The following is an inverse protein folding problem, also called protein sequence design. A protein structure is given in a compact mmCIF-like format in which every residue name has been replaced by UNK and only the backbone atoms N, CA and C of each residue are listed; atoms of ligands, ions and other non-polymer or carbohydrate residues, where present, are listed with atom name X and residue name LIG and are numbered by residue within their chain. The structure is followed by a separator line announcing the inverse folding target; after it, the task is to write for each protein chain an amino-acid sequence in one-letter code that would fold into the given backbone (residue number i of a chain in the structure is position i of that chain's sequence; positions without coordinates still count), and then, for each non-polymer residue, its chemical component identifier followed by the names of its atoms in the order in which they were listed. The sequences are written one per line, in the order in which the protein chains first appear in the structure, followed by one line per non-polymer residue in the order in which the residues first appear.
data_IF_899050355526
#
_entry.id   IF_899050355526
#
_cell.length_a   1.000
_cell.length_b   1.000
_cell.length_c   1.000
_cell.angle_alpha   90.00
_cell.angle_beta   90.00
_cell.angle_gamma   90.00
#
_symmetry.space_group_name_H-M   'P 1'
#
loop_
_entity.id
_entity.type
_entity.pdbx_description
1 polymer ?
#
# COMPACT_ATOMS: atom_id res chain seq x y z
N UNK A 1 8.55 -9.81 -26.24
CA UNK A 1 7.78 -8.76 -25.50
C UNK A 1 8.37 -8.36 -24.45
N UNK A 2 8.78 -6.83 -24.28
CA UNK A 2 9.55 -6.52 -23.37
C UNK A 2 9.10 -5.99 -22.51
N UNK A 3 10.16 -6.14 -21.31
CA UNK A 3 9.42 -5.31 -19.03
C UNK A 3 9.04 -4.17 -20.24
N UNK A 4 9.21 -3.29 -21.20
CA UNK A 4 8.50 -1.49 -21.58
C UNK A 4 7.06 -1.82 -22.02
N UNK A 5 6.67 -3.18 -22.60
CA UNK A 5 5.20 -3.03 -22.76
C UNK A 5 4.26 -3.49 -21.58
N UNK A 6 5.05 -4.41 -20.77
CA UNK A 6 4.45 -4.44 -19.36
C UNK A 6 3.99 -3.39 -19.16
N UNK A 7 5.32 -2.77 -18.97
CA UNK A 7 4.75 -1.59 -17.35
C UNK A 7 3.95 -0.38 -18.62
N UNK A 8 3.66 -0.17 -19.66
CA UNK A 8 2.65 0.63 -20.58
C UNK A 8 1.37 0.09 -20.74
N UNK A 9 1.14 -1.19 -20.66
CA UNK A 9 -0.04 -1.64 -20.96
C UNK A 9 -0.31 -2.51 -19.89
N UNK A 10 0.26 -2.52 -18.73
CA UNK A 10 -0.48 -3.17 -17.45
C UNK A 10 -0.18 -2.48 -16.69
N UNK A 11 1.21 -1.82 -16.11
CA UNK A 11 1.61 -0.89 -14.71
C UNK A 11 1.04 0.37 -14.22
N UNK A 12 0.57 1.33 -15.71
CA UNK A 12 0.39 2.70 -15.73
C UNK A 12 -0.86 2.56 -16.65
N UNK A 13 -1.83 1.49 -16.74
CA UNK A 13 -2.90 1.80 -17.12
C UNK A 13 -4.08 2.00 -15.57
N UNK A 14 -4.76 3.06 -15.34
CA UNK A 14 -5.90 3.02 -14.15
C UNK A 14 -6.69 1.69 -13.99
N UNK A 15 -7.48 1.75 -15.05
CA UNK A 15 -8.52 0.44 -15.37
C UNK A 15 -8.37 -0.68 -14.45
N UNK A 16 -6.73 -1.30 -14.84
CA UNK A 16 -6.34 -2.50 -14.02
C UNK A 16 -6.42 -2.36 -12.70
N UNK A 17 -6.15 -0.92 -11.80
CA UNK A 17 -6.48 -0.68 -10.51
C UNK A 17 -7.77 -0.42 -9.78
N UNK A 18 -8.66 -0.61 -11.13
CA UNK A 18 -10.13 0.42 -10.72
C UNK A 18 -10.86 -0.93 -9.53
N UNK A 19 -10.73 -2.14 -9.36
CA UNK A 19 -10.91 -3.25 -8.34
C UNK A 19 -10.96 -2.92 -6.80
N UNK A 20 -9.76 -2.69 -6.21
CA UNK A 20 -9.39 -2.47 -4.67
C UNK A 20 -10.21 -1.11 -5.01
N UNK A 21 -10.54 0.38 -5.99
CA UNK A 21 -11.04 1.32 -5.41
C UNK A 21 -12.48 0.58 -5.38
N UNK A 22 -13.45 -0.09 -6.14
CA UNK A 22 -14.78 -0.28 -6.15
C UNK A 22 -14.82 -0.76 -4.62
N UNK A 23 -14.17 -2.06 -4.38
CA UNK A 23 -14.11 -2.87 -3.32
C UNK A 23 -13.91 -1.76 -2.18
N UNK A 24 -13.67 -0.68 -2.02
CA UNK A 24 -13.59 0.07 -0.95
C UNK A 24 -14.13 1.24 -0.64
N UNK A 25 -15.04 1.44 -2.05
CA UNK A 25 -15.61 2.64 -1.98
C UNK A 25 -17.40 1.31 -1.38
N UNK A 26 -17.51 0.26 -1.95
CA UNK A 26 -18.40 -0.50 -1.42
C UNK A 26 -18.58 -0.39 0.13
N UNK A 27 -17.42 -0.74 0.99
CA UNK A 27 -17.41 -1.18 2.20
C UNK A 27 -17.40 0.13 2.74
N UNK A 28 -16.77 1.23 2.41
CA UNK A 28 -17.21 3.09 2.77
C UNK A 28 -18.50 3.25 3.02
N UNK A 29 -19.08 2.93 1.48
CA UNK A 29 -20.58 3.11 1.95
C UNK A 29 -21.14 2.18 2.95
N UNK A 30 -21.18 1.05 3.13
CA UNK A 30 -21.87 0.51 4.04
C UNK A 30 -21.11 0.74 5.37
N UNK A 31 -20.16 0.98 6.11
CA UNK A 31 -19.63 1.84 6.98
C UNK A 31 -20.58 3.07 7.10
N UNK A 32 -20.29 3.91 6.01
CA UNK A 32 -21.25 5.41 6.26
C UNK A 32 -23.34 4.96 6.94
N UNK A 33 -23.54 3.68 5.93
CA UNK A 33 -24.90 3.71 6.35
C UNK A 33 -24.89 3.07 7.63
N UNK A 34 -24.29 2.14 8.29
CA UNK A 34 -23.87 1.66 9.20
C UNK A 34 -24.09 2.42 10.98
N UNK A 35 -23.46 3.49 10.58
CA UNK A 35 -22.64 4.52 11.79
C UNK A 35 -21.36 4.02 12.17
N UNK A 36 -21.10 2.88 11.58
CA UNK A 36 -19.89 2.10 12.23
C UNK A 36 -20.45 1.18 13.21
N UNK A 37 -21.48 0.70 13.30
CA UNK A 37 -22.17 0.37 14.18
C UNK A 37 -22.68 -1.12 13.65
N UNK A 38 -21.60 -1.78 13.95
CA UNK A 38 -21.96 -3.65 13.41
C UNK A 38 -21.62 -4.75 14.46
N UNK A 39 -22.37 -5.08 15.42
CA UNK A 39 -21.41 -6.18 16.26
C UNK A 39 -21.52 -7.37 15.17
N UNK A 40 -20.58 -8.25 15.32
CA UNK A 40 -20.12 -9.19 14.88
C UNK A 40 -20.21 -10.52 15.70
N UNK A 41 -20.52 -11.83 15.85
CA UNK A 41 -20.01 -12.98 16.80
C UNK A 41 -18.79 -13.00 16.81
N UNK A 42 -18.22 -12.65 18.00
CA UNK A 42 -17.18 -13.26 18.22
C UNK A 42 -15.96 -14.56 17.27
N UNK A 43 -16.88 -15.76 16.98
CA UNK A 43 -16.00 -16.66 16.27
C UNK A 43 -15.92 -16.60 15.00
N UNK A 44 -17.34 -15.64 14.62
CA UNK A 44 -17.49 -15.50 12.92
C UNK A 44 -16.13 -14.19 12.31
N UNK A 45 -16.02 -13.35 13.85
CA UNK A 45 -14.42 -11.98 13.89
C UNK A 45 -13.65 -13.21 13.76
N UNK A 46 -13.21 -13.87 14.34
CA UNK A 46 -12.20 -15.22 14.47
C UNK A 46 -12.15 -15.59 13.07
N UNK A 47 -12.96 -16.18 12.34
CA UNK A 47 -13.27 -17.18 11.49
C UNK A 47 -12.70 -16.13 10.20
N UNK A 48 -13.24 -14.80 9.96
CA UNK A 48 -12.78 -13.73 8.83
C UNK A 48 -11.73 -13.18 8.85
N UNK A 49 -10.73 -12.99 10.45
CA UNK A 49 -9.70 -12.98 10.47
C UNK A 49 -8.72 -13.84 10.06
N UNK A 50 -8.67 -15.31 9.93
CA UNK A 50 -8.15 -16.19 9.72
C UNK A 50 -8.05 -16.27 8.33
N UNK A 51 -10.14 -15.88 7.57
CA UNK A 51 -9.77 -15.91 5.94
C UNK A 51 -9.05 -14.92 5.41
N UNK A 52 -9.06 -13.88 6.19
CA UNK A 52 -8.69 -12.62 5.22
C UNK A 52 -6.87 -12.21 5.35
N UNK A 53 -6.54 -13.00 6.43
CA UNK A 53 -4.78 -13.12 6.68
C UNK A 53 -4.28 -14.51 5.84
N UNK A 54 -5.17 -16.00 5.59
CA UNK A 54 -4.97 -16.89 5.03
C UNK A 54 -4.85 -16.04 3.30
N UNK A 55 -5.67 -15.39 2.69
CA UNK A 55 -5.97 -15.10 1.75
C UNK A 55 -4.83 -13.52 0.90
N UNK A 56 -4.24 -13.17 2.30
CA UNK A 56 -3.15 -12.09 2.14
C UNK A 56 -1.92 -12.76 2.32
N UNK A 57 -1.70 -13.83 2.53
CA UNK A 57 -0.75 -14.94 2.40
C UNK A 57 -0.52 -15.45 1.34
N UNK A 58 -1.62 -15.59 0.71
CA UNK A 58 -1.91 -16.05 -0.86
C UNK A 58 -1.67 -15.07 -1.45
N UNK A 59 -1.92 -14.03 -1.30
CA UNK A 59 -1.93 -13.16 -2.60
C UNK A 59 -0.17 -12.61 -2.51
N UNK A 60 0.43 -12.84 -1.60
CA UNK A 60 1.86 -12.24 -1.64
C UNK A 60 3.09 -13.25 -1.74
N UNK A 61 2.34 -14.29 -1.68
CA UNK A 61 3.47 -15.36 -2.29
C UNK A 61 2.98 -16.71 -2.86
N UNK A 62 1.55 -16.31 -3.08
CA UNK A 62 0.77 -17.26 -4.02
C UNK A 62 1.32 -17.11 -5.96
N UNK A 63 1.89 -15.99 -6.57
CA UNK A 63 2.31 -16.03 -7.91
C UNK A 63 4.34 -17.02 -7.29
N UNK A 64 4.66 -17.54 -7.47
CA UNK A 64 6.12 -17.73 -7.84
C UNK A 64 6.81 -17.41 -9.31
N UNK A 65 7.63 -16.71 -9.56
CA UNK A 65 8.26 -16.28 -10.57
C UNK A 65 8.43 -17.34 -11.69
N UNK A 66 8.14 -17.14 -13.14
CA UNK A 66 8.37 -18.42 -14.37
C UNK A 66 10.07 -18.22 -14.43
N UNK A 67 10.35 -16.95 -13.95
CA UNK A 67 11.79 -16.60 -14.09
C UNK A 67 12.81 -17.04 -12.86
N UNK A 68 12.25 -17.70 -11.55
CA UNK A 68 12.82 -17.93 -11.34
C UNK A 68 12.94 -19.73 -10.94
N UNK A 69 11.80 -20.31 -11.23
CA UNK A 69 11.09 -21.54 -11.55
C UNK A 69 10.88 -22.08 -12.37
N UNK A 70 11.69 -22.49 -13.87
CA UNK A 70 11.20 -22.48 -14.89
C UNK A 70 10.46 -24.34 -14.86
N UNK A 71 10.47 -24.89 -14.27
CA UNK A 71 10.15 -26.12 -14.24
C UNK A 71 8.88 -26.46 -13.67
N UNK A 72 8.16 -25.21 -12.50
CA UNK A 72 7.20 -25.06 -11.73
C UNK A 72 6.25 -24.30 -12.51
N UNK A 73 6.50 -23.59 -13.37
CA UNK A 73 5.67 -22.15 -13.82
C UNK A 73 4.40 -22.55 -13.75
N UNK A 74 3.14 -22.03 -13.11
CA UNK A 74 2.25 -22.43 -12.82
C UNK A 74 1.38 -21.69 -14.47
N UNK A 75 0.64 -22.82 -14.72
CA UNK A 75 -0.27 -22.99 -16.15
C UNK A 75 -0.67 -21.59 -16.04
N UNK A 76 -0.87 -20.95 -17.52
CA UNK A 76 -0.44 -19.37 -18.06
C UNK A 76 -1.97 -19.06 -17.99
N UNK A 77 -3.28 -20.17 -17.08
CA UNK A 77 -4.35 -19.39 -17.36
C UNK A 77 -4.94 -19.04 -16.06
N UNK A 78 -4.03 -19.75 -14.74
CA UNK A 78 -3.90 -19.37 -13.60
C UNK A 78 -3.59 -18.32 -12.97
N UNK A 79 -1.94 -18.28 -13.79
CA UNK A 79 -1.52 -16.96 -13.67
C UNK A 79 -2.29 -15.62 -14.27
N UNK A 80 -2.95 -15.94 -15.39
CA UNK A 80 -3.63 -15.02 -15.75
C UNK A 80 -4.55 -14.58 -15.10
N UNK A 81 -5.52 -15.61 -14.07
CA UNK A 81 -6.60 -14.79 -13.16
C UNK A 81 -5.97 -15.11 -12.14
N UNK A 82 -4.60 -14.95 -11.72
CA UNK A 82 -3.82 -14.33 -10.41
C UNK A 82 -3.49 -12.96 -10.72
N UNK A 83 -2.81 -12.88 -11.71
CA UNK A 83 -2.85 -11.37 -12.33
C UNK A 83 -4.04 -10.29 -12.15
N UNK A 84 -5.36 -11.22 -12.53
CA UNK A 84 -6.11 -10.41 -12.66
C UNK A 84 -7.12 -10.28 -11.54
N UNK A 85 -6.90 -11.09 -10.06
CA UNK A 85 -7.67 -10.80 -9.22
C UNK A 85 -7.39 -10.47 -7.79
N UNK A 86 -5.58 -11.09 -7.86
CA UNK A 86 -4.80 -10.49 -6.77
C UNK A 86 -4.75 -9.04 -5.98
N UNK A 87 -4.89 -8.12 -6.75
CA UNK A 87 -5.10 -6.68 -6.48
C UNK A 87 -6.61 -6.23 -6.03
N UNK A 88 -7.80 -7.24 -6.36
CA UNK A 88 -8.95 -7.13 -5.90
C UNK A 88 -9.26 -7.67 -4.71
N UNK A 89 -8.25 -9.08 -4.39
CA UNK A 89 -8.25 -9.78 -3.32
C UNK A 89 -7.76 -8.96 -1.79
N UNK A 90 -6.52 -8.47 -2.44
CA UNK A 90 -5.32 -7.88 -1.45
C UNK A 90 -6.47 -6.33 -0.75
N UNK A 91 -6.87 -5.83 -1.37
CA UNK A 91 -7.70 -4.62 -1.24
C UNK A 91 -9.29 -5.14 -0.45
N UNK A 92 -9.66 -6.16 -1.04
CA UNK A 92 -11.06 -6.73 0.07
C UNK A 92 -10.10 -6.91 1.59
N UNK A 93 -8.94 -8.02 1.56
CA UNK A 93 -7.91 -8.10 3.12
C UNK A 93 -7.95 -6.35 3.58
N UNK A 94 -7.60 -5.94 3.20
CA UNK A 94 -6.95 -4.36 3.61
C UNK A 94 -8.60 -3.76 4.16
N UNK A 95 -9.85 -3.61 3.24
CA UNK A 95 -10.93 -3.40 3.43
C UNK A 95 -11.78 -4.03 4.81
N UNK A 96 -11.41 -5.43 4.88
CA UNK A 96 -11.72 -6.44 6.23
C UNK A 96 -10.93 -5.40 7.63
N UNK A 97 -9.81 -5.10 7.52
CA UNK A 97 -9.21 -4.34 8.65
C UNK A 97 -9.68 -3.24 9.04
N UNK A 98 -10.16 -2.28 7.99
CA UNK A 98 -10.53 -1.31 8.03
C UNK A 98 -11.36 -1.39 9.07
N UNK A 99 -12.29 -2.23 8.12
CA UNK A 99 -14.13 -2.18 8.51
C UNK A 99 -14.08 -3.10 10.15
N UNK A 100 -13.33 -3.93 10.40
CA UNK A 100 -13.25 -4.76 11.88
C UNK A 100 -12.70 -3.39 12.70
N UNK A 101 -11.50 -2.59 12.15
CA UNK A 101 -11.14 -1.50 12.74
C UNK A 101 -12.36 -0.44 13.54
N UNK A 102 -12.63 -0.08 12.23
CA UNK A 102 -13.75 1.19 12.57
C UNK A 102 -14.87 1.03 13.13
N UNK A 103 -15.45 -0.40 13.22
CA UNK A 103 -16.66 -0.70 13.85
C UNK A 103 -16.74 -1.60 15.21
N UNK A 104 -15.06 -1.82 15.53
CA UNK A 104 -14.76 -2.05 17.23
C UNK A 104 -14.45 -3.58 17.16
N UNK A 105 -14.81 -4.26 16.23
CA UNK A 105 -14.79 -5.61 16.16
C UNK A 105 -12.93 -5.89 15.98
N UNK A 106 -12.28 -5.08 15.62
CA UNK A 106 -10.35 -4.73 15.70
C UNK A 106 -9.60 -5.81 16.45
N UNK A 107 -10.09 -5.12 17.95
CA UNK A 107 -9.37 -5.75 19.12
C UNK A 107 -8.29 -5.40 18.72
N UNK A 108 -6.82 -6.65 19.02
CA UNK A 108 -5.92 -6.14 19.21
C UNK A 108 -5.34 -5.18 17.75
N UNK A 109 -5.64 -5.35 16.86
CA UNK A 109 -4.89 -5.24 15.46
C UNK A 109 -5.46 -3.28 15.76
N UNK A 110 -6.60 -3.04 15.98
CA UNK A 110 -7.30 -1.50 16.54
C UNK A 110 -6.24 -0.58 17.12
N UNK A 111 -5.76 -1.56 18.47
CA UNK A 111 -4.70 -0.53 19.45
C UNK A 111 -3.74 -0.45 18.87
N UNK A 112 -2.99 -1.50 17.70
CA UNK A 112 -1.83 -1.42 16.81
C UNK A 112 -1.49 -0.22 16.20
N UNK A 113 -3.09 -0.42 15.33
CA UNK A 113 -3.10 0.76 14.39
C UNK A 113 -3.44 2.57 14.78
N UNK A 114 -3.89 2.15 15.99
CA UNK A 114 -4.06 3.52 16.54
C UNK A 114 -2.99 4.31 17.72
N UNK A 115 -2.17 3.36 17.31
CA UNK A 115 -0.61 3.79 18.23
C UNK A 115 -0.31 5.61 17.82
N UNK A 116 -0.09 6.15 18.64
CA UNK A 116 0.40 7.87 18.18
C UNK A 116 1.71 7.64 17.74
N UNK A 117 2.91 6.85 17.58
CA UNK A 117 4.09 7.38 16.88
C UNK A 117 3.23 6.53 15.35
N UNK A 118 2.44 6.54 15.03
CA UNK A 118 1.98 6.26 13.37
C UNK A 118 1.45 7.46 12.98
N UNK A 119 1.16 8.03 13.66
CA UNK A 119 0.48 9.65 13.10
C UNK A 119 1.81 10.25 12.59
N UNK A 120 2.89 10.65 12.99
CA UNK A 120 3.86 11.61 12.42
C UNK A 120 4.29 10.30 11.38
N UNK A 121 4.44 9.15 10.98
CA UNK A 121 5.07 8.08 10.13
C UNK A 121 4.18 8.65 9.18
N UNK A 122 2.90 8.09 8.84
CA UNK A 122 1.69 7.97 8.11
C UNK A 122 1.92 9.62 7.48
N UNK A 123 2.19 10.83 8.18
CA UNK A 123 2.21 11.82 7.22
C UNK A 123 3.53 11.75 6.44
N UNK A 124 4.57 11.58 7.28
CA UNK A 124 6.09 10.84 6.16
C UNK A 124 5.85 10.50 4.71
N UNK A 125 5.28 9.21 5.17
CA UNK A 125 4.82 8.36 4.30
C UNK A 125 4.68 9.24 2.75
N UNK A 126 3.82 10.20 3.13
CA UNK A 126 2.98 10.58 1.80
C UNK A 126 4.28 11.56 0.80
N UNK A 127 4.85 11.78 2.01
CA UNK A 127 6.49 12.79 1.07
C UNK A 127 7.64 11.72 0.37
N UNK A 128 7.48 10.63 1.23
CA UNK A 128 8.01 9.31 0.68
C UNK A 128 7.67 8.68 -0.48
N UNK A 129 6.64 8.10 -0.78
CA UNK A 129 5.58 8.21 -1.62
C UNK A 129 5.88 8.90 -3.01
N UNK A 130 5.97 10.12 -2.93
CA UNK A 130 6.36 11.38 -3.88
C UNK A 130 7.77 11.13 -4.63
N UNK A 131 9.14 11.46 -3.11
CA UNK A 131 10.11 11.02 -3.70
C UNK A 131 10.70 9.97 -3.82
N UNK A 132 10.25 8.84 -3.31
CA UNK A 132 10.62 7.44 -3.49
C UNK A 132 11.70 7.36 -5.44
N UNK A 133 10.18 7.63 -6.10
CA UNK A 133 10.50 7.19 -7.77
C UNK A 133 11.85 8.21 -7.94
N UNK A 134 11.82 9.50 -7.57
CA UNK A 134 12.80 10.46 -8.06
C UNK A 134 14.39 9.42 -7.67
N UNK A 135 14.58 9.05 -6.47
CA UNK A 135 15.57 8.62 -5.83
C UNK A 135 15.67 7.27 -6.76
N UNK A 136 14.77 6.42 -7.03
CA UNK A 136 14.94 5.19 -7.84
C UNK A 136 15.57 5.71 -9.03
N UNK A 137 14.83 6.64 -9.67
CA UNK A 137 15.48 6.52 -11.13
C UNK A 137 16.87 7.56 -10.99
N UNK A 138 17.36 8.51 -10.25
CA UNK A 138 18.39 8.75 -10.53
C UNK A 138 19.48 7.65 -9.92
N UNK A 139 19.41 6.89 -9.23
CA UNK A 139 19.96 5.58 -8.30
C UNK A 139 20.14 4.96 -10.06
N UNK A 140 19.10 4.48 -10.57
CA UNK A 140 19.45 3.46 -11.53
C UNK A 140 19.97 4.40 -13.42
N UNK A 141 19.44 5.90 -13.67
CA UNK A 141 20.13 6.16 -14.59
C UNK A 141 21.96 6.98 -14.28
N UNK A 142 22.08 7.03 -13.06
CA UNK A 142 23.13 7.33 -12.37
C UNK A 142 24.57 5.44 -12.87
N UNK A 143 23.65 4.60 -12.82
CA UNK A 143 24.33 3.43 -12.82
C UNK A 143 25.14 2.95 -14.68
N UNK A 144 26.72 3.08 -14.62
CA UNK A 144 27.27 2.58 -15.49
C UNK A 144 27.23 1.68 -16.17
N UNK A 145 27.28 0.34 -15.47
CA UNK A 145 27.50 -0.81 -15.39
C UNK A 145 26.29 -1.60 -14.78
N UNK A 146 26.04 -3.05 -15.36
CA UNK A 146 25.11 -3.80 -15.37
C UNK A 146 25.35 -4.15 -13.68
N UNK A 147 24.24 -4.35 -12.65
CA UNK A 147 24.22 -5.11 -11.74
C UNK A 147 23.97 -6.09 -11.46
N UNK A 148 24.10 -7.66 -10.72
CA UNK A 148 24.20 -8.80 -10.86
C UNK A 148 22.69 -8.61 -9.91
N UNK A 149 21.78 -9.64 -10.42
CA UNK A 149 20.20 -9.65 -9.84
C UNK A 149 21.09 -10.92 -9.24
N UNK A 150 21.20 -10.88 -7.73
CA UNK A 150 21.07 -11.55 -6.40
C UNK A 150 20.66 -10.98 -5.38
N UNK A 151 20.02 -11.71 -4.51
CA UNK A 151 19.25 -11.80 -3.11
C UNK A 151 19.77 -10.61 -2.63
N UNK A 152 21.18 -10.82 -2.69
CA UNK A 152 21.83 -10.19 -1.28
C UNK A 152 22.02 -8.14 -1.71
N UNK A 153 22.23 -7.92 -3.25
CA UNK A 153 22.15 -7.04 -3.81
C UNK A 153 20.86 -6.15 -3.66
N UNK A 154 19.85 -7.13 -4.29
CA UNK A 154 18.52 -7.04 -4.07
C UNK A 154 18.01 -6.01 -2.53
N UNK A 155 18.39 -6.45 -1.68
CA UNK A 155 18.24 -6.24 -0.42
C UNK A 155 19.02 -5.47 0.18
N UNK A 156 20.22 -4.90 -0.52
CA UNK A 156 21.35 -3.93 -0.59
C UNK A 156 20.47 -2.65 -1.23
N UNK A 157 20.00 -2.69 -2.15
CA UNK A 157 19.63 -1.71 -2.79
C UNK A 157 18.20 -1.05 -2.52
N UNK A 158 17.35 -2.24 -2.20
CA UNK A 158 16.35 -1.57 -1.31
C UNK A 158 16.14 -1.11 -0.22
N UNK A 159 17.05 -1.50 0.66
CA UNK A 159 17.60 -1.30 1.62
C UNK A 159 17.94 0.79 1.57
N UNK A 160 19.36 0.64 0.83
CA UNK A 160 19.71 2.23 0.20
C UNK A 160 18.44 2.90 -0.02
N UNK A 161 17.75 2.41 -0.94
CA UNK A 161 17.04 3.41 -1.68
C UNK A 161 15.51 4.00 -0.97
N UNK A 162 15.33 2.72 0.31
CA UNK A 162 14.43 3.45 1.46
C UNK A 162 15.28 4.05 2.17
N UNK A 163 16.11 4.03 2.87
CA UNK A 163 16.65 5.20 3.54
C UNK A 163 16.96 6.43 2.85
N UNK A 164 17.74 6.39 1.99
CA UNK A 164 17.42 7.70 1.02
C UNK A 164 16.27 8.65 0.38
N UNK A 165 15.25 7.42 0.69
CA UNK A 165 13.88 8.32 0.84
C UNK A 165 13.24 8.85 1.30
N UNK A 166 13.49 8.29 2.60
CA UNK A 166 12.94 8.41 4.14
C UNK A 166 13.94 10.01 4.13
N UNK A 167 15.13 10.01 4.24
CA UNK A 167 15.67 11.41 4.50
C UNK A 167 15.41 12.12 3.71
N UNK A 168 15.33 11.99 2.24
CA UNK A 168 14.39 13.12 1.20
C UNK A 168 13.45 13.53 1.82
N UNK A 169 12.67 12.50 2.05
CA UNK A 169 11.11 13.28 2.61
C UNK A 169 10.96 14.01 3.61
N UNK A 170 12.09 13.60 4.38
CA UNK A 170 12.14 14.01 6.27
C UNK A 170 12.00 15.78 5.43
N UNK A 171 13.18 15.51 4.48
CA UNK A 171 13.64 17.20 4.03
C UNK A 171 12.34 17.70 3.42
N UNK A 172 12.12 17.29 2.86
CA UNK A 172 11.11 17.85 2.00
C UNK A 172 9.56 17.95 2.99
N UNK A 173 9.21 17.05 3.80
CA UNK A 173 8.34 17.71 4.87
C UNK A 173 8.74 19.00 5.81
N UNK A 174 9.67 19.00 6.23
CA UNK A 174 10.19 20.06 7.05
C UNK A 174 10.45 21.15 6.20
N UNK A 175 10.52 21.10 5.35
CA UNK A 175 10.49 22.42 3.96
C UNK A 175 9.22 23.15 3.05
N UNK A 176 8.33 22.14 3.12
CA UNK A 176 6.89 22.41 2.72
C UNK A 176 5.72 21.88 3.39
N UNK A 177 5.67 20.80 4.18
CA UNK A 177 4.31 20.56 5.12
C UNK A 177 4.50 21.48 6.12
N UNK A 178 5.91 21.92 7.11
CA UNK A 178 6.14 22.44 8.27
C UNK A 178 5.50 23.84 8.24
N UNK A 179 5.77 25.25 7.11
CA UNK A 179 5.63 26.40 6.81
C UNK A 179 4.13 26.18 6.15
N UNK A 180 3.40 25.53 5.57
CA UNK A 180 1.82 24.88 4.80
C UNK A 180 1.17 24.88 5.76
N UNK A 181 1.46 23.92 6.91
CA UNK A 181 0.95 23.91 7.85
C UNK A 181 0.55 25.08 8.90
N UNK A 182 1.47 26.10 9.12
CA UNK A 182 1.68 27.33 9.69
C UNK A 182 0.78 28.54 8.91
N UNK A 183 1.09 28.75 7.86
CA UNK A 183 0.31 29.73 6.52
C UNK A 183 -0.97 28.70 6.62
N UNK A 184 -1.57 27.75 6.81
CA UNK A 184 -3.19 27.51 6.77
C UNK A 184 -3.77 27.92 8.73
N UNK A 185 -3.15 27.71 9.69
CA UNK A 185 -3.17 28.40 10.77
C UNK A 185 -3.53 29.75 11.07
N UNK A 186 -2.63 30.31 9.78
CA UNK A 186 -2.86 32.00 10.17
C UNK A 186 -3.93 32.08 9.30
N UNK A 187 -4.30 31.44 8.09
CA UNK A 187 -4.85 32.30 7.04
C UNK A 187 -6.83 31.74 7.47
N UNK A 188 -6.52 30.43 8.11
CA UNK A 188 -7.77 30.04 8.73
C UNK A 188 -8.12 30.50 10.13
N UNK A 189 -7.41 30.81 10.84
CA UNK A 189 -7.60 31.41 12.11
C UNK A 189 -8.50 32.87 12.01
N UNK A 190 -8.17 33.45 11.34
CA UNK A 190 -9.28 34.51 11.13
C UNK A 190 -10.11 34.87 10.47
N UNK A 191 -10.57 33.22 10.22
CA UNK A 191 -12.50 33.27 10.13
C UNK A 191 -13.05 32.82 11.17
N UNK A 192 -12.75 32.37 12.24
CA UNK A 192 -13.34 32.35 13.51
C UNK A 192 -13.57 33.08 14.54
N UNK A 193 -13.29 34.67 14.00
CA UNK A 193 -13.00 35.50 14.63
C UNK A 193 -14.30 36.71 13.85
N UNK A 194 -15.52 36.43 13.15
CA UNK A 194 -16.60 36.98 13.55
C UNK A 194 -17.99 36.03 14.04
#
# INVERSE_FOLDING_TARGET
RGRADYFSYYYIRPYCRMGPYIVGIIVGSFLYKTDCKVKINKYLNLLLWLVFATLAVVVLYGLRDPISFPEDALSRDVSALYNATHKIVWGACVCWVIFACATGNGGFMNTLLSWSPFVPLARLSYCIYLSHAMVIFTYYDSQRSLIYLDDLNIIYVFLATLVLSVMVAFVASLSFEAPMMGLEKVIFKRDRRN
#
